data_IF_212973193426
#
_entry.id   IF_212973193426
#
_cell.length_a   1.000
_cell.length_b   1.000
_cell.length_c   1.000
_cell.angle_alpha   90.00
_cell.angle_beta   90.00
_cell.angle_gamma   90.00
#
_symmetry.space_group_name_H-M   'P 1'
#
loop_
_entity.id
_entity.type
_entity.pdbx_description
1 polymer ?
#
# COMPACT_ATOMS: atom_id res chain seq x y z
N UNK A 1 39.76 7.33 -26.46
CA UNK A 1 39.48 6.43 -26.07
C UNK A 1 38.37 6.93 -24.89
N UNK A 2 38.80 8.11 -24.11
CA UNK A 2 37.94 8.77 -23.30
C UNK A 2 36.51 9.59 -23.40
N UNK A 3 36.50 9.53 -24.86
CA UNK A 3 35.03 9.91 -25.60
C UNK A 3 34.04 8.86 -25.52
N UNK A 4 34.65 7.63 -25.63
CA UNK A 4 33.62 6.25 -25.93
C UNK A 4 33.22 6.13 -24.38
N UNK A 5 34.35 6.39 -23.70
CA UNK A 5 33.72 5.62 -21.71
C UNK A 5 32.56 6.55 -21.75
N UNK A 6 32.56 7.91 -21.79
CA UNK A 6 32.08 8.65 -21.73
C UNK A 6 29.92 8.57 -22.27
N UNK A 7 30.51 8.15 -23.43
CA UNK A 7 29.03 7.70 -23.88
C UNK A 7 28.52 6.83 -23.31
N UNK A 8 29.51 5.49 -22.97
CA UNK A 8 28.93 4.44 -22.13
C UNK A 8 28.38 4.62 -21.00
N UNK A 9 29.21 5.70 -20.43
CA UNK A 9 28.24 6.09 -19.22
C UNK A 9 26.79 6.83 -19.28
N UNK A 10 26.54 7.91 -20.21
CA UNK A 10 25.60 7.83 -20.38
C UNK A 10 24.37 7.26 -21.05
N UNK A 11 24.87 6.05 -21.49
CA UNK A 11 23.87 5.04 -22.03
C UNK A 11 22.95 4.34 -20.95
N UNK A 12 24.39 3.98 -19.61
CA UNK A 12 23.20 3.82 -18.46
C UNK A 12 22.86 4.52 -17.66
N UNK A 13 23.02 5.73 -17.55
CA UNK A 13 22.56 6.68 -16.92
C UNK A 13 20.72 6.28 -17.77
N UNK A 14 20.57 6.39 -19.01
CA UNK A 14 19.56 6.48 -19.74
C UNK A 14 18.36 4.91 -19.08
N UNK A 15 19.38 3.86 -18.94
CA UNK A 15 18.70 2.66 -18.86
C UNK A 15 17.93 2.87 -17.44
N UNK A 16 18.65 3.49 -16.42
CA UNK A 16 18.23 3.97 -14.96
C UNK A 16 17.29 4.42 -15.19
N UNK A 17 16.96 5.46 -15.60
CA UNK A 17 15.81 6.14 -15.80
C UNK A 17 14.39 5.57 -16.16
N UNK A 18 14.32 4.58 -16.89
CA UNK A 18 13.79 3.56 -17.51
C UNK A 18 12.51 2.50 -16.76
N UNK A 19 14.20 2.19 -15.44
CA UNK A 19 13.63 1.69 -14.46
C UNK A 19 12.95 2.57 -13.36
N UNK A 20 13.08 3.54 -13.38
CA UNK A 20 12.04 4.17 -12.39
C UNK A 20 10.99 4.46 -12.82
N UNK A 21 10.81 4.17 -14.49
CA UNK A 21 8.79 4.44 -14.66
C UNK A 21 8.29 3.64 -14.16
N UNK A 22 8.43 2.09 -14.10
CA UNK A 22 8.03 0.91 -13.72
C UNK A 22 7.60 0.75 -12.18
N UNK A 23 7.72 2.00 -11.33
CA UNK A 23 7.30 1.70 -10.09
C UNK A 23 6.28 2.78 -9.75
N UNK A 24 5.95 3.46 -11.29
CA UNK A 24 4.54 4.16 -11.29
C UNK A 24 3.70 3.30 -11.59
N UNK A 25 3.33 1.62 -11.54
CA UNK A 25 2.81 0.66 -12.01
C UNK A 25 1.84 0.46 -10.74
N UNK A 26 2.86 0.89 -9.09
CA UNK A 26 2.06 0.24 -8.44
C UNK A 26 0.82 0.53 -7.92
N UNK A 27 0.36 -0.25 -6.91
CA UNK A 27 -1.16 0.32 -6.54
C UNK A 27 -1.06 1.46 -5.71
N UNK A 28 -1.92 2.09 -5.70
CA UNK A 28 -2.01 3.46 -5.38
C UNK A 28 -3.50 3.17 -3.57
N UNK A 29 -2.86 3.37 -2.65
CA UNK A 29 -3.52 3.51 -1.42
C UNK A 29 -3.97 5.21 -0.98
N UNK A 30 -5.44 4.99 -1.01
CA UNK A 30 -5.81 6.67 -0.61
C UNK A 30 -6.72 6.50 1.00
N UNK A 31 -6.71 6.91 1.65
CA UNK A 31 -7.45 7.13 2.90
C UNK A 31 -8.64 7.97 2.72
N UNK A 32 -10.01 7.92 3.63
CA UNK A 32 -11.10 8.28 2.84
C UNK A 32 -10.63 9.69 3.45
N UNK A 33 -11.20 10.79 3.27
CA UNK A 33 -10.92 12.42 3.79
C UNK A 33 -9.42 12.57 3.94
N UNK A 34 -8.44 11.79 2.60
CA UNK A 34 -7.08 11.84 2.56
C UNK A 34 -6.47 11.93 3.88
N UNK A 35 -7.09 11.64 5.15
CA UNK A 35 -6.10 11.72 6.65
C UNK A 35 -5.41 10.43 6.77
N UNK A 36 -4.62 10.20 7.28
CA UNK A 36 -4.10 8.80 7.94
C UNK A 36 -4.13 8.66 9.13
N UNK A 37 -5.25 9.00 10.11
CA UNK A 37 -5.54 9.07 11.35
C UNK A 37 -6.67 9.16 11.46
N UNK A 38 -7.24 8.00 12.54
CA UNK A 38 -8.66 8.29 13.30
C UNK A 38 -8.86 7.93 14.43
N UNK A 39 -10.02 7.95 14.96
CA UNK A 39 -10.16 7.66 17.00
C UNK A 39 -11.31 6.19 16.78
N UNK A 40 -10.56 5.18 17.56
CA UNK A 40 -11.44 4.31 17.68
C UNK A 40 -12.66 4.50 19.03
N UNK A 41 -13.52 3.97 18.56
CA UNK A 41 -15.04 4.24 19.42
C UNK A 41 -14.75 3.48 21.36
N UNK A 42 -15.58 3.59 21.79
CA UNK A 42 -15.61 3.15 22.98
C UNK A 42 -15.10 1.43 23.33
N UNK A 43 -15.45 1.13 22.26
CA UNK A 43 -15.46 -0.72 21.98
C UNK A 43 -14.03 -0.92 21.54
N UNK A 44 -13.25 -0.07 21.36
CA UNK A 44 -11.79 0.00 20.52
C UNK A 44 -11.79 -0.89 19.11
N UNK A 45 -13.06 -0.31 18.50
CA UNK A 45 -13.27 -0.33 16.69
C UNK A 45 -13.38 0.88 15.98
N UNK A 46 -12.96 0.71 15.18
CA UNK A 46 -12.70 1.71 14.18
C UNK A 46 -12.61 0.95 12.64
N UNK A 47 -13.58 1.52 11.68
CA UNK A 47 -13.73 0.53 10.30
C UNK A 47 -12.95 1.92 9.67
N UNK A 48 -11.61 1.26 8.87
CA UNK A 48 -11.08 1.92 7.81
C UNK A 48 -11.58 1.80 6.48
N UNK A 49 -11.51 3.07 5.84
CA UNK A 49 -12.24 3.06 4.81
C UNK A 49 -11.32 3.87 3.74
N UNK A 50 -11.40 3.56 2.35
CA UNK A 50 -10.36 4.67 1.49
C UNK A 50 -10.86 3.71 -0.08
N UNK A 51 -10.14 4.07 -1.04
CA UNK A 51 -9.51 3.48 -2.45
C UNK A 51 -8.16 2.99 -2.77
N UNK A 52 -8.52 2.14 -3.79
CA UNK A 52 -7.19 1.89 -3.72
C UNK A 52 -7.40 1.64 -5.62
N UNK A 53 -6.74 2.56 -6.45
CA UNK A 53 -5.95 1.87 -7.70
C UNK A 53 -5.38 1.60 -7.45
N UNK A 54 -5.40 0.77 -9.37
CA UNK A 54 -4.10 -0.02 -9.68
C UNK A 54 -4.13 -0.35 -11.32
N UNK A 55 -3.20 -0.17 -12.00
CA UNK A 55 -3.19 -0.42 -13.59
C UNK A 55 -3.15 -2.16 -13.51
N UNK A 56 -2.56 -2.62 -12.63
CA UNK A 56 -2.80 -4.01 -12.71
C UNK A 56 -3.75 -4.85 -11.62
N UNK A 57 -4.50 -6.01 -12.09
CA UNK A 57 -5.45 -6.07 -10.82
C UNK A 57 -4.62 -6.74 -9.94
N UNK A 58 -5.49 -6.19 -8.70
CA UNK A 58 -5.56 -6.61 -7.50
C UNK A 58 -5.43 -8.47 -7.10
N UNK A 59 -4.06 -8.64 -6.14
CA UNK A 59 -4.14 -9.75 -5.49
C UNK A 59 -4.62 -9.78 -4.34
N UNK A 60 -4.13 -9.13 -3.20
CA UNK A 60 -4.74 -9.52 -1.93
C UNK A 60 -4.45 -7.62 -1.21
N UNK A 61 -4.96 -7.55 -0.21
CA UNK A 61 -4.73 -6.61 1.21
C UNK A 61 -4.70 -7.01 1.98
N UNK A 62 -3.36 -6.64 2.91
CA UNK A 62 -3.36 -7.28 4.40
C UNK A 62 -3.58 -5.92 5.12
N UNK A 63 -3.95 -5.86 6.63
CA UNK A 63 -3.84 -5.08 7.73
C UNK A 63 -2.64 -6.18 8.77
N UNK A 64 -1.67 -5.27 9.21
CA UNK A 64 -0.95 -5.50 10.48
C UNK A 64 -0.77 -4.32 11.30
N UNK A 65 -1.26 -4.74 12.55
CA UNK A 65 -0.99 -4.09 13.52
C UNK A 65 0.40 -3.96 14.05
N UNK A 66 1.27 -2.28 14.41
CA UNK A 66 2.12 -2.51 15.02
C UNK A 66 2.54 -3.53 15.55
N UNK A 67 3.76 -3.86 16.33
CA UNK A 67 4.79 -4.85 16.51
C UNK A 67 4.08 -5.92 16.38
N UNK A 68 3.00 -6.36 15.29
CA UNK A 68 3.12 -7.97 15.52
C UNK A 68 3.70 -8.26 13.73
N UNK A 69 3.89 -9.63 13.62
CA UNK A 69 5.10 -9.97 12.56
C UNK A 69 3.69 -10.29 11.81
N UNK A 70 2.99 -10.92 12.08
CA UNK A 70 1.55 -11.49 10.85
C UNK A 70 0.43 -10.36 10.59
N UNK A 71 -0.25 -10.65 9.34
CA UNK A 71 -1.20 -9.17 9.26
C UNK A 71 -2.29 -10.03 10.06
N UNK A 72 -3.46 -9.23 10.90
CA UNK A 72 -4.35 -10.04 11.57
C UNK A 72 -6.28 -10.07 10.01
N UNK A 73 -5.53 -9.57 9.29
CA UNK A 73 -6.87 -9.49 8.44
C UNK A 73 -5.83 -9.33 6.86
N UNK A 74 -6.58 -10.39 6.11
CA UNK A 74 -6.32 -11.04 4.42
C UNK A 74 -7.50 -10.83 3.61
N UNK A 75 -7.21 -9.79 2.92
CA UNK A 75 -8.43 -9.81 1.93
C UNK A 75 -7.87 -10.79 0.85
N UNK A 76 -8.43 -11.58 0.07
CA UNK A 76 -7.77 -12.27 -0.84
C UNK A 76 -9.34 -12.50 -1.88
N UNK A 77 -10.66 -12.29 -1.48
CA UNK A 77 -11.48 -12.15 -2.19
C UNK A 77 -12.03 -10.88 -2.38
N UNK A 78 -12.34 -9.84 -1.85
CA UNK A 78 -13.27 -8.47 -2.29
C UNK A 78 -12.82 -8.16 -3.29
N UNK A 79 -10.97 -7.29 -2.86
CA UNK A 79 -10.41 -7.18 -3.23
C UNK A 79 -9.85 -7.58 -4.96
N UNK A 80 -9.99 -8.55 -4.72
CA UNK A 80 -9.10 -9.43 -6.04
C UNK A 80 -9.44 -9.29 -7.48
N UNK A 81 -8.65 -9.14 -8.77
CA UNK A 81 -9.42 -9.35 -9.88
C UNK A 81 -9.79 -7.95 -10.03
N UNK A 82 -9.35 -6.66 -9.14
CA UNK A 82 -10.04 -5.49 -9.07
C UNK A 82 -8.88 -4.13 -9.56
N UNK A 83 -9.47 -3.39 -10.10
CA UNK A 83 -8.46 -2.47 -10.78
C UNK A 83 -8.61 -1.19 -10.07
N UNK A 84 -10.01 -1.16 -9.59
CA UNK A 84 -10.32 0.33 -8.63
C UNK A 84 -11.22 -0.75 -7.30
N UNK A 85 -11.17 -0.02 -6.30
CA UNK A 85 -11.70 -0.72 -5.06
C UNK A 85 -11.78 0.02 -3.99
N UNK A 86 -13.21 0.48 -3.44
CA UNK A 86 -13.31 0.82 -2.33
C UNK A 86 -13.46 0.16 -0.97
N UNK A 87 -12.38 0.18 -0.40
CA UNK A 87 -12.36 -1.32 1.01
C UNK A 87 -12.92 -0.47 2.09
N UNK A 88 -13.91 -1.38 3.18
CA UNK A 88 -13.96 -1.26 4.22
C UNK A 88 -13.92 -1.81 5.18
N UNK A 89 -12.94 -2.02 5.84
CA UNK A 89 -12.09 -2.97 6.54
C UNK A 89 -12.34 -2.99 8.64
N UNK A 90 -13.32 -3.27 9.10
CA UNK A 90 -13.63 -3.78 10.49
C UNK A 90 -12.22 -4.16 11.55
N UNK A 91 -11.61 -2.90 12.07
CA UNK A 91 -10.25 -3.13 13.01
C UNK A 91 -11.01 -2.98 14.73
N UNK A 92 -10.46 -4.11 14.99
CA UNK A 92 -11.24 -4.37 16.44
C UNK A 92 -9.77 -4.27 17.36
N UNK A 93 -10.01 -4.53 18.63
CA UNK A 93 -9.27 -4.94 20.40
C UNK A 93 -8.63 -3.47 20.01
N UNK A 94 -8.82 -2.34 19.64
CA UNK A 94 -7.81 -1.03 19.99
C UNK A 94 -8.05 -0.44 21.10
N UNK A 95 -6.89 -0.98 21.93
CA UNK A 95 -6.67 -0.46 23.48
C UNK A 95 -6.24 0.73 23.74
N UNK A 96 -5.09 1.09 22.85
CA UNK A 96 -4.05 2.10 22.68
C UNK A 96 -4.10 2.80 21.06
N UNK A 97 -2.73 3.64 21.08
CA UNK A 97 -2.87 4.54 19.81
C UNK A 97 -2.32 3.08 19.35
N UNK A 98 -2.22 2.54 18.07
CA UNK A 98 -2.30 1.68 17.12
C UNK A 98 -1.78 2.07 15.68
N UNK A 99 -0.78 1.89 15.01
CA UNK A 99 -0.51 2.02 13.87
C UNK A 99 -0.74 0.88 13.52
N UNK A 100 -1.50 0.69 12.42
CA UNK A 100 -2.45 -0.06 10.97
C UNK A 100 -1.01 0.09 9.88
N UNK A 101 -0.83 -1.08 9.12
CA UNK A 101 0.03 -0.81 8.47
C UNK A 101 -1.13 -1.68 7.35
N UNK A 102 -0.98 -0.91 6.08
CA UNK A 102 -1.77 -1.71 4.99
C UNK A 102 -0.64 -1.75 3.47
N UNK A 103 -0.81 -3.22 3.77
CA UNK A 103 -0.21 -3.80 2.12
C UNK A 103 -1.04 -4.26 1.29
N UNK A 104 -0.97 -3.98 0.00
CA UNK A 104 -1.36 -3.86 -1.28
C UNK A 104 -0.79 -4.99 -2.08
N UNK A 105 -1.32 -5.55 -3.05
CA UNK A 105 -0.31 -6.68 -3.96
C UNK A 105 -1.10 -6.81 -4.87
N UNK A 106 -0.46 -6.23 -6.09
CA UNK A 106 -1.23 -6.82 -7.74
C UNK A 106 -0.94 -8.14 -7.98
N UNK A 107 -1.50 -8.28 -8.97
CA UNK A 107 -0.97 -10.00 -9.46
C UNK A 107 0.04 -9.94 -10.42
N UNK A 108 1.13 -9.05 -10.87
CA UNK A 108 2.08 -8.74 -11.45
C UNK A 108 3.58 -8.88 -10.07
N UNK A 109 3.28 -8.60 -8.84
CA UNK A 109 4.15 -9.26 -7.76
C UNK A 109 4.65 -7.59 -7.36
N UNK A 110 3.66 -6.41 -7.76
CA UNK A 110 3.52 -4.85 -7.13
C UNK A 110 3.37 -4.95 -6.07
N UNK A 111 3.18 -3.96 -4.98
CA UNK A 111 3.28 -3.91 -3.67
C UNK A 111 3.39 -3.07 -3.54
N UNK A 112 2.50 -2.06 -2.51
CA UNK A 112 2.79 -0.86 -1.81
C UNK A 112 2.19 -0.86 -0.32
N UNK A 113 2.60 0.04 0.03
CA UNK A 113 2.23 0.20 1.80
C UNK A 113 1.91 1.25 2.43
N UNK A 114 1.11 1.49 3.25
CA UNK A 114 0.76 2.42 3.52
C UNK A 114 0.14 2.97 5.13
N UNK A 115 0.40 3.71 5.90
CA UNK A 115 0.59 3.61 7.58
C UNK A 115 -0.83 4.07 8.28
N UNK A 116 -1.83 3.85 8.71
CA UNK A 116 -2.50 4.75 9.07
C UNK A 116 -2.48 4.62 11.03
N UNK A 117 -2.59 5.69 11.31
CA UNK A 117 -2.74 5.80 12.81
C UNK A 117 -4.33 5.75 13.51
N UNK A 118 -4.67 4.99 14.54
CA UNK A 118 -5.48 4.44 15.33
C UNK A 118 -5.58 5.23 16.66
N UNK A 119 -6.24 6.45 16.77
CA UNK A 119 -6.04 6.87 18.07
C UNK A 119 -6.71 6.41 19.40
N UNK A 120 -6.23 6.05 20.18
CA UNK A 120 -7.48 5.27 21.54
C UNK A 120 -8.04 6.83 22.40
#
# INVERSE_FOLDING_TARGET
>A
MKTKFLLLFAVAVISFFVSCKKDSSKPQINFANNTAQGNADANGEYTLTGHISSAVRLEKVTLTKQGQADPFLVDESTAKNKNEYDYSYLITGIIANTTITMDVYDQSGGKSSAQFLILK
#
